data_IF_280977942303
#
_entry.id   IF_280977942303
#
_cell.length_a   1.000
_cell.length_b   1.000
_cell.length_c   1.000
_cell.angle_alpha   90.00
_cell.angle_beta   90.00
_cell.angle_gamma   90.00
#
_symmetry.space_group_name_H-M   'P 1'
#
loop_
_entity.id
_entity.type
_entity.pdbx_description
1 polymer ?
#
# COMPACT_ATOMS: atom_id res chain seq x y z
N UNK A 1 3.53 3.11 0.09
CA UNK A 1 3.48 4.74 0.09
C UNK A 1 4.60 5.70 0.39
N UNK A 2 4.95 5.65 -1.00
CA UNK A 2 6.19 6.25 -0.86
C UNK A 2 6.60 8.15 -0.11
N UNK A 3 5.58 8.78 -0.93
CA UNK A 3 5.35 10.37 -0.60
C UNK A 3 4.94 10.37 0.84
N UNK A 4 4.33 9.13 1.67
CA UNK A 4 3.75 9.06 3.44
C UNK A 4 5.41 9.25 3.84
N UNK A 5 6.63 8.03 3.54
CA UNK A 5 7.27 7.71 4.23
C UNK A 5 8.70 8.72 4.34
N UNK A 6 8.75 9.97 2.74
CA UNK A 6 9.52 10.99 2.66
C UNK A 6 9.42 12.25 3.45
N UNK A 7 7.40 12.45 3.56
CA UNK A 7 7.20 13.64 4.71
C UNK A 7 7.81 14.06 5.66
N UNK A 8 8.67 14.82 5.54
CA UNK A 8 9.74 15.50 6.95
C UNK A 8 8.53 15.62 7.85
N UNK A 9 7.64 16.52 8.03
CA UNK A 9 6.47 17.34 8.56
C UNK A 9 5.35 16.24 8.58
N UNK A 10 5.05 15.32 8.26
CA UNK A 10 3.85 14.14 8.48
C UNK A 10 2.90 14.95 7.76
N UNK A 11 3.28 16.58 6.66
CA UNK A 11 1.66 17.03 6.57
C UNK A 11 1.06 15.70 5.03
N UNK A 12 1.93 14.64 4.75
CA UNK A 12 0.97 13.40 4.19
C UNK A 12 1.04 12.61 5.54
N UNK A 13 0.01 11.68 5.16
CA UNK A 13 0.24 10.70 5.85
C UNK A 13 -1.16 9.66 5.39
N UNK A 14 -1.51 8.51 6.19
CA UNK A 14 -2.65 7.51 5.73
C UNK A 14 -3.47 7.36 7.34
N UNK A 15 -4.60 7.57 7.19
CA UNK A 15 -5.28 7.04 8.11
C UNK A 15 -5.25 5.79 8.94
N UNK A 16 -5.22 5.77 10.06
CA UNK A 16 -5.34 4.09 10.40
C UNK A 16 -6.72 3.63 10.67
N UNK A 17 -6.86 3.05 9.44
CA UNK A 17 -8.16 2.27 9.57
C UNK A 17 -8.21 1.13 8.07
N UNK A 18 -9.40 0.51 7.85
CA UNK A 18 -9.45 -0.45 7.21
C UNK A 18 -9.63 0.12 5.66
N UNK A 19 -9.87 1.29 5.59
CA UNK A 19 -9.54 1.74 4.01
C UNK A 19 -8.42 2.67 3.36
N UNK A 20 -7.87 2.20 2.63
CA UNK A 20 -6.90 2.56 2.50
C UNK A 20 -6.96 4.39 1.75
N UNK A 21 -6.22 5.20 2.45
CA UNK A 21 -5.98 6.96 1.86
C UNK A 21 -5.15 7.00 2.38
N UNK A 22 -4.73 8.15 1.35
CA UNK A 22 -3.60 9.42 1.26
C UNK A 22 -4.39 10.73 1.67
N UNK A 23 -4.47 10.99 3.01
CA UNK A 23 -4.81 12.37 3.93
C UNK A 23 -3.43 13.74 3.10
N UNK A 24 -3.82 14.90 3.47
CA UNK A 24 -2.74 16.52 3.34
C UNK A 24 -3.55 16.97 4.35
N UNK A 25 -2.94 17.67 5.25
CA UNK A 25 -2.80 19.05 6.00
C UNK A 25 -1.98 19.81 5.83
N UNK A 26 -2.60 20.87 5.12
CA UNK A 26 -1.95 21.97 4.76
C UNK A 26 -1.06 22.90 5.46
N UNK A 27 -1.12 22.98 6.49
CA UNK A 27 -0.78 23.40 7.87
C UNK A 27 0.49 23.33 8.15
N UNK A 28 1.08 21.72 7.97
CA UNK A 28 2.17 21.15 8.20
C UNK A 28 2.94 20.96 6.96
N UNK A 29 2.50 21.50 5.53
CA UNK A 29 2.76 21.74 4.78
C UNK A 29 4.26 22.73 4.45
N UNK A 30 5.48 22.63 4.32
CA UNK A 30 6.58 22.76 3.93
C UNK A 30 6.87 23.19 2.44
N UNK A 31 5.88 22.76 2.01
CA UNK A 31 6.76 22.92 0.06
C UNK A 31 8.03 22.75 -0.21
N UNK A 32 8.25 21.23 0.37
CA UNK A 32 9.80 21.03 0.06
C UNK A 32 9.99 19.91 -1.34
N UNK A 33 8.83 19.65 -2.29
CA UNK A 33 9.18 18.91 -3.27
C UNK A 33 9.30 17.47 -3.18
N UNK A 34 9.30 17.28 -2.16
CA UNK A 34 10.30 15.61 -1.46
C UNK A 34 8.80 14.81 -2.00
N UNK A 35 7.73 14.95 -1.61
CA UNK A 35 6.60 13.96 -1.96
C UNK A 35 6.47 13.68 -3.57
N UNK A 36 6.29 14.66 -4.52
CA UNK A 36 6.11 14.72 -6.29
C UNK A 36 7.44 14.24 -6.46
N UNK A 37 8.53 14.02 -5.98
CA UNK A 37 9.87 13.68 -6.94
C UNK A 37 9.76 12.04 -5.97
N UNK A 38 9.23 11.68 -4.88
CA UNK A 38 9.05 10.40 -4.93
C UNK A 38 8.09 9.49 -5.18
N UNK A 39 7.16 9.99 -5.94
CA UNK A 39 6.09 9.54 -6.29
C UNK A 39 6.28 8.62 -7.76
N UNK A 40 6.18 7.06 -7.63
CA UNK A 40 6.62 6.27 -9.15
C UNK A 40 5.63 6.72 -9.87
N UNK A 41 4.18 6.61 -9.50
CA UNK A 41 2.79 6.94 -10.26
C UNK A 41 2.95 8.44 -10.93
N UNK A 42 3.51 9.64 -10.63
CA UNK A 42 3.59 10.89 -11.03
C UNK A 42 2.11 11.33 -10.75
N UNK A 43 2.11 11.06 -9.62
CA UNK A 43 0.56 10.96 -9.47
C UNK A 43 -0.03 12.54 -8.23
N UNK A 44 1.13 13.33 -8.14
CA UNK A 44 1.58 14.32 -6.85
C UNK A 44 1.98 15.57 -7.93
N UNK A 45 1.25 16.68 -7.34
CA UNK A 45 1.72 18.13 -8.03
C UNK A 45 2.16 18.79 -7.01
N UNK A 46 2.94 19.78 -7.20
CA UNK A 46 2.54 20.96 -5.77
C UNK A 46 2.49 22.26 -6.32
N UNK A 47 1.36 23.25 -6.06
CA UNK A 47 1.21 24.52 -6.06
C UNK A 47 1.38 25.25 -4.77
N UNK A 48 2.52 26.06 -5.30
CA UNK A 48 2.78 27.13 -4.20
C UNK A 48 2.07 27.83 -4.10
N UNK A 49 1.25 27.95 -2.52
CA UNK A 49 -0.10 28.71 -2.35
C UNK A 49 -0.10 29.04 -0.85
N UNK A 50 -0.81 29.84 -0.41
CA UNK A 50 -1.15 30.07 0.93
C UNK A 50 -2.73 30.24 1.14
N UNK A 51 -2.98 29.55 2.17
CA UNK A 51 -4.63 29.11 2.73
C UNK A 51 -4.84 30.48 3.27
N UNK A 52 -5.87 31.37 3.54
CA UNK A 52 -6.35 32.40 4.56
C UNK A 52 -6.97 31.47 5.32
N UNK A 53 -8.01 30.92 5.20
CA UNK A 53 -8.93 30.16 6.38
C UNK A 53 -8.45 29.38 6.94
N UNK A 54 -8.45 29.84 7.98
CA UNK A 54 -8.13 28.59 9.05
C UNK A 54 -8.14 27.06 9.26
N UNK A 55 -9.65 26.96 8.92
CA UNK A 55 -10.37 25.70 9.67
C UNK A 55 -9.83 24.67 8.29
N UNK A 56 -9.75 25.15 6.94
CA UNK A 56 -9.43 24.53 5.70
C UNK A 56 -7.99 24.36 5.93
N UNK A 57 -6.87 24.85 6.32
CA UNK A 57 -5.68 24.40 6.13
C UNK A 57 -5.28 23.40 7.62
N UNK A 58 -6.11 23.43 8.53
CA UNK A 58 -6.13 22.32 9.84
C UNK A 58 -6.98 20.87 9.49
N UNK A 59 -7.62 21.40 8.64
CA UNK A 59 -8.54 20.35 8.03
C UNK A 59 -7.93 18.97 7.44
N UNK A 60 -7.83 17.80 7.50
CA UNK A 60 -7.20 16.80 6.56
C UNK A 60 -8.20 16.67 5.58
N UNK A 61 -7.39 16.80 4.28
CA UNK A 61 -8.14 17.19 2.92
C UNK A 61 -7.76 14.97 2.22
N UNK A 62 -8.71 14.24 2.08
CA UNK A 62 -8.22 13.10 1.45
C UNK A 62 -8.00 13.56 0.11
N UNK A 63 -6.79 13.56 -0.35
CA UNK A 63 -6.15 13.28 -1.89
C UNK A 63 -6.94 12.12 -2.77
N UNK A 64 -6.64 10.83 -2.16
CA UNK A 64 -6.46 9.45 -2.52
C UNK A 64 -7.47 8.66 -1.49
N UNK A 65 -8.27 7.82 -2.03
CA UNK A 65 -9.10 6.75 -1.21
C UNK A 65 -9.78 5.32 -2.22
N UNK A 66 -9.37 4.37 -2.12
CA UNK A 66 -9.67 3.19 -2.78
C UNK A 66 -9.66 2.16 -2.05
N UNK A 67 -10.54 1.38 -2.48
CA UNK A 67 -11.20 -0.14 -1.67
C UNK A 67 -9.84 -0.81 -1.35
N UNK A 68 -9.68 -1.51 0.02
CA UNK A 68 -9.29 -2.91 0.57
C UNK A 68 -9.51 -3.93 -0.14
N UNK A 69 -8.31 -4.23 -0.88
CA UNK A 69 -8.21 -5.88 -1.00
C UNK A 69 -8.53 -6.78 0.52
N UNK A 70 -8.88 -7.80 0.30
CA UNK A 70 -9.55 -8.85 1.62
C UNK A 70 -9.13 -9.74 1.12
N UNK A 71 -8.49 -10.29 2.26
CA UNK A 71 -7.13 -11.56 2.40
C UNK A 71 -8.77 -12.43 2.15
N UNK A 72 -8.43 -13.68 1.06
CA UNK A 72 -8.95 -14.81 0.72
C UNK A 72 -9.11 -15.71 1.53
N UNK A 73 -8.50 -15.77 3.04
CA UNK A 73 -8.55 -16.80 3.89
C UNK A 73 -9.70 -16.04 5.28
N UNK A 74 -9.00 -14.87 5.63
CA UNK A 74 -9.97 -14.65 6.97
C UNK A 74 -10.87 -13.48 6.61
N UNK A 75 -10.79 -12.83 5.48
CA UNK A 75 -11.31 -11.63 4.92
C UNK A 75 -11.41 -10.27 5.53
N UNK A 76 -10.00 -10.10 6.02
CA UNK A 76 -9.39 -8.68 6.83
C UNK A 76 -8.65 -7.86 5.71
N UNK A 77 -9.14 -6.73 5.57
CA UNK A 77 -8.89 -5.68 4.80
C UNK A 77 -6.90 -5.81 5.11
N UNK A 78 -6.36 -5.38 4.35
CA UNK A 78 -4.79 -5.54 4.27
C UNK A 78 -3.86 -4.47 3.28
N UNK A 79 -4.71 -4.47 2.56
CA UNK A 79 -3.34 -3.89 1.08
C UNK A 79 -4.60 -3.07 0.23
N UNK A 80 -4.34 -1.88 -0.34
CA UNK A 80 -4.83 -1.67 -1.54
C UNK A 80 -5.54 -2.37 -2.78
N UNK A 81 -6.77 -2.25 -3.64
CA UNK A 81 -6.73 -3.32 -4.67
C UNK A 81 -6.10 -3.66 -5.44
N UNK A 82 -5.52 -1.74 -6.03
CA UNK A 82 -5.04 -1.67 -7.06
C UNK A 82 -3.26 -2.61 -7.08
N UNK A 83 -2.90 -2.22 -5.66
CA UNK A 83 -1.39 -2.88 -5.16
C UNK A 83 -1.36 -4.40 -5.69
N UNK A 84 -2.65 -5.14 -5.04
CA UNK A 84 -2.41 -6.60 -5.37
C UNK A 84 -2.88 -7.21 -6.25
N UNK A 85 -3.75 -6.26 -7.18
CA UNK A 85 -3.72 -6.62 -8.40
C UNK A 85 -2.71 -6.19 -9.51
N UNK A 86 -1.79 -5.58 -9.77
CA UNK A 86 -0.24 -4.67 -10.14
C UNK A 86 0.87 -5.93 -9.66
N UNK A 87 0.53 -6.03 -8.35
CA UNK A 87 1.48 -7.62 -8.15
C UNK A 87 1.26 -8.86 -8.62
N UNK A 88 0.20 -9.31 -8.66
CA UNK A 88 -0.21 -10.49 -9.27
C UNK A 88 0.15 -10.73 -11.16
N UNK A 89 -0.62 -9.61 -11.42
CA UNK A 89 -0.02 -9.21 -13.21
C UNK A 89 1.53 -9.26 -13.25
N UNK A 90 2.04 -8.54 -12.77
CA UNK A 90 3.85 -8.30 -13.24
C UNK A 90 4.25 -9.56 -12.49
N UNK A 91 3.89 -10.40 -11.35
CA UNK A 91 4.71 -11.37 -11.09
C UNK A 91 3.88 -12.78 -11.65
N UNK A 92 2.94 -12.72 -12.58
CA UNK A 92 2.83 -13.90 -13.78
C UNK A 92 3.54 -14.64 -14.48
N UNK A 93 4.11 -15.58 -14.66
CA UNK A 93 4.53 -16.37 -15.16
C UNK A 93 6.55 -15.83 -15.11
N UNK A 94 6.69 -15.52 -13.74
CA UNK A 94 8.17 -15.64 -13.00
C UNK A 94 8.25 -16.64 -12.68
N UNK A 95 9.28 -17.39 -12.81
CA UNK A 95 10.26 -18.45 -12.30
C UNK A 95 10.00 -19.38 -10.84
N UNK A 96 9.52 -18.04 -9.88
CA UNK A 96 8.84 -18.33 -8.33
C UNK A 96 7.72 -18.29 -8.16
N UNK A 97 6.96 -17.73 -8.87
CA UNK A 97 5.42 -17.70 -9.02
C UNK A 97 4.83 -18.29 -10.42
N UNK A 98 5.22 -19.44 -10.83
CA UNK A 98 4.84 -20.25 -11.84
C UNK A 98 3.24 -21.31 -11.54
N UNK A 99 3.52 -21.22 -10.17
CA UNK A 99 2.37 -22.04 -9.47
C UNK A 99 1.72 -20.70 -8.61
N UNK A 100 0.13 -21.65 -9.00
CA UNK A 100 -1.53 -21.26 -8.86
C UNK A 100 -1.37 -20.99 -7.36
N UNK A 101 -0.64 -21.48 -6.36
CA UNK A 101 -0.49 -21.57 -4.88
C UNK A 101 0.25 -19.73 -4.42
N UNK A 102 1.56 -20.22 -5.39
CA UNK A 102 2.13 -18.85 -4.65
C UNK A 102 1.35 -17.26 -5.22
N UNK A 103 0.86 -17.33 -6.10
CA UNK A 103 -0.04 -16.01 -6.85
C UNK A 103 -1.34 -16.02 -5.68
N UNK A 104 -1.68 -17.20 -5.13
CA UNK A 104 -3.09 -16.46 -4.53
C UNK A 104 -2.58 -16.14 -3.09
N UNK A 105 -1.05 -16.51 -2.56
CA UNK A 105 -0.20 -15.50 -1.80
C UNK A 105 -0.34 -14.50 -1.45
N UNK A 106 -0.53 -13.74 -2.64
CA UNK A 106 -0.13 -11.89 -3.07
C UNK A 106 -1.38 -11.88 -2.20
N UNK A 107 -2.64 -12.30 -2.64
CA UNK A 107 -4.00 -11.86 -2.04
C UNK A 107 -4.46 -12.35 -0.68
N UNK A 108 -3.20 -12.69 0.03
CA UNK A 108 -3.08 -12.82 1.88
C UNK A 108 -2.76 -12.10 2.61
N UNK A 109 -3.50 -11.81 3.27
CA UNK A 109 -2.71 -10.87 4.68
C UNK A 109 -1.27 -11.42 5.24
N UNK A 110 -0.74 -10.79 5.66
CA UNK A 110 0.59 -10.49 6.64
C UNK A 110 0.23 -12.69 7.75
N UNK A 111 -0.64 -12.50 8.43
CA UNK A 111 -0.92 -13.82 9.55
C UNK A 111 -1.18 -14.79 8.45
N UNK A 112 -2.17 -14.84 7.83
CA UNK A 112 -2.95 -15.96 6.80
C UNK A 112 -1.60 -16.69 5.88
N UNK A 113 -0.87 -15.19 5.39
CA UNK A 113 0.28 -16.01 4.24
C UNK A 113 1.29 -16.70 5.25
N UNK A 114 1.87 -16.62 6.26
CA UNK A 114 2.63 -17.35 6.92
C UNK A 114 1.62 -18.35 7.44
N UNK A 115 0.67 -18.73 7.78
CA UNK A 115 0.23 -19.65 8.07
C UNK A 115 0.09 -20.98 6.94
N UNK A 116 -0.10 -20.34 5.21
CA UNK A 116 -0.26 -20.77 4.40
C UNK A 116 1.16 -21.49 4.23
N UNK A 117 1.93 -20.90 4.01
CA UNK A 117 2.94 -21.22 4.28
C UNK A 117 3.95 -22.47 4.77
N UNK A 118 3.71 -22.33 6.39
CA UNK A 118 4.31 -23.35 7.30
C UNK A 118 2.86 -24.60 6.43
N UNK A 119 1.90 -24.56 6.62
CA UNK A 119 0.60 -25.24 6.61
C UNK A 119 1.31 -26.34 4.74
N UNK A 120 1.83 -25.88 4.04
CA UNK A 120 2.24 -26.32 2.86
C UNK A 120 3.20 -26.38 3.11
N UNK A 121 4.48 -26.59 3.81
CA UNK A 121 5.83 -27.29 4.18
C UNK A 121 5.27 -28.45 5.13
N UNK A 122 4.31 -28.41 5.80
CA UNK A 122 3.94 -30.08 6.35
C UNK A 122 3.46 -30.63 5.87
N UNK A 123 2.78 -30.58 5.02
CA UNK A 123 2.04 -31.44 3.86
C UNK A 123 3.34 -31.75 2.66
N UNK A 124 4.25 -30.94 2.45
CA UNK A 124 5.13 -31.65 1.47
C UNK A 124 6.55 -30.86 2.02
N UNK A 125 7.11 -31.33 2.96
CA UNK A 125 8.75 -31.01 3.42
C UNK A 125 9.71 -31.18 2.27
N UNK A 126 9.80 -31.31 1.50
CA UNK A 126 10.37 -31.24 -0.11
C UNK A 126 10.83 -29.97 -0.47
N UNK A 127 9.50 -29.26 -0.59
CA UNK A 127 9.52 -27.69 -1.18
C UNK A 127 10.22 -27.06 -0.50
N UNK A 128 10.70 -26.81 0.40
CA UNK A 128 11.75 -26.02 0.95
C UNK A 128 13.69 -26.38 0.15
N UNK A 129 13.71 -27.53 -0.55
CA UNK A 129 14.75 -27.92 -1.36
C UNK A 129 14.37 -27.34 -3.10
N UNK A 130 13.48 -26.40 -3.46
CA UNK A 130 13.38 -26.06 -5.09
C UNK A 130 13.66 -24.53 -4.92
N UNK A 131 15.35 -23.89 -5.25
CA UNK A 131 15.61 -22.96 -5.16
C UNK A 131 15.37 -22.80 -7.05
#
# INVERSE_FOLDING_TARGET
MSCVAVCPTRALHHHDGDVPNLSFVEQDCVQCGMCEKACPENALSIQARFNWDQESRQAPQTLHQEQPALCLRCQKPFAPQSMVNMLQDKLRGHSHFSDETSLRRIAMCEDCRVIDMFESMADDPTQQLKY
#
